data_IF_912444879189
#
_entry.id   IF_912444879189
#
_cell.length_a   1.000
_cell.length_b   1.000
_cell.length_c   1.000
_cell.angle_alpha   90.00
_cell.angle_beta   90.00
_cell.angle_gamma   90.00
#
_symmetry.space_group_name_H-M   'P 1'
#
loop_
_entity.id
_entity.type
_entity.pdbx_description
1 polymer ?
#
# COMPACT_ATOMS: atom_id res chain seq x y z
N UNK A 1 22.42 33.62 24.88
CA UNK A 1 22.57 33.63 23.26
C UNK A 1 22.48 32.57 22.50
N UNK A 2 22.93 30.97 22.99
CA UNK A 2 22.74 29.79 22.24
C UNK A 2 21.32 29.20 21.72
N UNK A 3 20.27 29.92 21.92
CA UNK A 3 19.24 29.31 21.65
C UNK A 3 18.72 28.78 20.72
N UNK A 4 19.54 29.45 19.52
CA UNK A 4 18.79 29.69 18.15
C UNK A 4 19.20 28.55 17.16
N UNK A 5 19.66 27.44 18.10
CA UNK A 5 19.27 26.19 16.99
C UNK A 5 18.76 25.45 17.22
N UNK A 6 17.82 25.89 18.08
CA UNK A 6 16.41 24.72 17.98
C UNK A 6 15.48 25.32 17.29
N UNK A 7 15.92 26.00 16.53
CA UNK A 7 14.47 26.84 15.75
C UNK A 7 15.06 26.21 14.50
N UNK A 8 16.11 25.50 14.05
CA UNK A 8 16.57 25.05 12.86
C UNK A 8 16.19 23.90 12.53
N UNK A 9 16.51 23.24 13.78
CA UNK A 9 15.70 21.78 14.10
C UNK A 9 14.21 22.01 13.74
N UNK A 10 13.47 22.59 14.57
CA UNK A 10 12.12 22.23 13.97
C UNK A 10 11.61 22.70 12.88
N UNK A 11 12.54 23.25 11.71
CA UNK A 11 12.09 23.35 10.50
C UNK A 11 12.56 21.99 9.97
N UNK A 12 13.59 21.49 9.96
CA UNK A 12 13.95 20.47 9.26
C UNK A 12 12.98 19.07 9.42
N UNK A 13 12.33 19.10 11.23
CA UNK A 13 11.51 18.20 10.95
C UNK A 13 9.93 18.53 10.41
N UNK A 14 9.35 19.90 9.89
CA UNK A 14 8.63 19.95 9.72
C UNK A 14 8.93 19.36 7.74
N UNK A 15 9.69 19.56 7.74
CA UNK A 15 9.92 18.67 6.02
C UNK A 15 10.17 17.20 5.57
N UNK A 16 9.85 16.75 6.86
CA UNK A 16 9.80 15.46 6.78
C UNK A 16 8.53 14.56 6.52
N UNK A 17 7.61 14.74 6.04
CA UNK A 17 6.13 14.23 6.21
C UNK A 17 6.51 13.37 4.35
N UNK A 18 6.19 12.09 4.91
CA UNK A 18 6.03 11.40 4.00
C UNK A 18 5.40 11.93 2.95
N UNK A 19 5.95 10.95 1.78
CA UNK A 19 5.53 11.34 0.35
C UNK A 19 4.03 10.37 0.42
N UNK A 20 3.85 11.22 -0.42
CA UNK A 20 2.17 10.38 -1.32
C UNK A 20 2.67 9.10 -2.14
N UNK A 21 1.87 8.26 -1.70
CA UNK A 21 2.14 6.96 -2.17
C UNK A 21 2.41 7.13 -4.21
N UNK A 22 3.54 6.50 -4.41
CA UNK A 22 3.73 6.63 -5.92
C UNK A 22 2.90 5.23 -6.49
N UNK A 23 1.77 5.42 -6.52
CA UNK A 23 0.82 3.93 -7.22
C UNK A 23 -0.57 4.83 -7.32
N UNK A 24 -1.14 4.19 -8.22
CA UNK A 24 -2.40 4.62 -8.64
C UNK A 24 -3.48 4.08 -6.94
N UNK A 25 -4.46 4.92 -6.77
CA UNK A 25 -5.02 3.91 -5.55
C UNK A 25 -6.63 4.50 -5.64
N UNK A 26 -7.49 3.55 -6.04
CA UNK A 26 -8.99 3.97 -5.45
C UNK A 26 -9.42 3.24 -4.05
N UNK A 27 -9.88 4.29 -3.22
CA UNK A 27 -9.84 3.97 -1.99
C UNK A 27 -10.85 4.60 -1.60
N UNK A 28 -12.14 4.10 -1.82
CA UNK A 28 -13.44 4.83 -1.69
C UNK A 28 -13.43 5.08 -0.03
N UNK A 29 -14.10 6.37 0.32
CA UNK A 29 -13.91 6.59 1.47
C UNK A 29 -15.01 5.65 2.42
N UNK A 30 -16.15 5.25 1.89
CA UNK A 30 -17.52 4.35 2.58
C UNK A 30 -16.49 3.15 2.78
N UNK A 31 -15.80 2.73 2.06
CA UNK A 31 -14.93 1.36 2.40
C UNK A 31 -13.80 1.96 3.40
N UNK A 32 -12.99 2.77 2.88
CA UNK A 32 -11.98 2.81 4.21
C UNK A 32 -11.90 2.42 5.84
N UNK A 33 -13.72 3.25 6.20
CA UNK A 33 -14.12 3.33 7.08
C UNK A 33 -14.18 1.57 8.18
N UNK A 34 -14.34 0.72 6.82
CA UNK A 34 -14.46 -0.60 7.78
C UNK A 34 -13.01 -1.18 7.60
N UNK A 35 -11.79 -1.01 6.77
CA UNK A 35 -11.09 -1.64 7.21
C UNK A 35 -10.30 -2.04 8.83
N UNK A 36 -9.35 -2.95 9.07
CA UNK A 36 -9.06 -3.43 10.80
C UNK A 36 -7.41 -3.57 10.45
N UNK A 37 -7.15 -3.82 8.58
CA UNK A 37 -5.63 -4.21 8.40
C UNK A 37 -5.23 -2.42 7.29
N UNK A 38 -4.53 -1.56 8.13
CA UNK A 38 -4.28 -0.67 7.46
C UNK A 38 -3.67 -0.87 6.13
N UNK A 39 -3.79 0.24 4.91
CA UNK A 39 -3.25 0.41 3.77
C UNK A 39 -1.66 -0.43 4.03
N UNK A 40 -1.01 0.38 4.70
CA UNK A 40 0.57 0.39 5.03
C UNK A 40 0.82 -1.46 5.30
N UNK A 41 -0.07 -1.76 6.19
CA UNK A 41 0.04 -2.81 7.01
C UNK A 41 -0.39 -4.17 5.39
N UNK A 42 -1.32 -3.91 5.00
CA UNK A 42 -1.65 -4.81 3.76
C UNK A 42 -0.09 -4.84 2.53
N UNK A 43 0.00 -3.13 2.09
CA UNK A 43 1.12 -3.33 1.15
C UNK A 43 2.40 -4.22 1.51
N UNK A 44 2.56 -4.30 2.76
CA UNK A 44 3.40 -4.78 3.08
C UNK A 44 3.87 -6.30 3.27
N UNK A 45 2.37 -6.90 3.21
CA UNK A 45 2.31 -8.35 3.27
C UNK A 45 1.91 -8.45 1.73
N UNK A 46 1.80 -7.65 1.39
CA UNK A 46 1.63 -7.85 -0.42
C UNK A 46 3.17 -7.96 -1.16
N UNK A 47 4.24 -7.07 -0.52
CA UNK A 47 4.76 -6.92 -0.80
C UNK A 47 6.31 -7.77 -0.78
N UNK A 48 5.98 -8.86 0.73
CA UNK A 48 6.35 -10.00 1.28
C UNK A 48 6.29 -10.92 0.40
N UNK A 49 4.87 -11.12 -0.19
CA UNK A 49 4.72 -12.25 -1.00
C UNK A 49 4.96 -12.58 -2.38
N UNK A 50 5.79 -11.15 -2.76
CA UNK A 50 5.61 -10.74 -4.23
C UNK A 50 7.31 -10.34 -4.16
N UNK A 51 8.08 -11.03 -3.72
CA UNK A 51 9.96 -10.68 -3.13
C UNK A 51 10.33 -9.57 -4.75
N UNK A 52 11.22 -8.50 -4.80
CA UNK A 52 11.78 -7.37 -5.85
C UNK A 52 10.41 -6.93 -6.36
N UNK A 53 9.12 -6.98 -5.81
CA UNK A 53 7.87 -6.21 -6.58
C UNK A 53 7.78 -4.73 -6.33
N UNK A 54 7.38 -4.55 -7.10
CA UNK A 54 6.71 -2.39 -7.09
C UNK A 54 5.43 -2.47 -6.99
N UNK A 55 4.96 -2.07 -6.37
CA UNK A 55 3.15 -1.74 -6.46
C UNK A 55 2.78 -0.71 -7.74
N UNK A 56 1.90 -0.67 -8.29
CA UNK A 56 1.57 -0.16 -9.24
C UNK A 56 -0.34 0.35 -8.93
N UNK A 57 -0.59 -0.37 -8.57
CA UNK A 57 -2.26 0.21 -8.16
C UNK A 57 -2.36 -0.62 -7.16
N UNK A 58 -3.41 -0.21 -6.38
CA UNK A 58 -4.45 -0.33 -5.04
C UNK A 58 -5.87 -0.33 -5.40
N UNK A 59 -6.42 -0.82 -5.23
CA UNK A 59 -7.77 -0.97 -4.85
C UNK A 59 -8.63 -1.42 -3.77
N UNK A 60 -9.32 -0.88 -2.90
CA UNK A 60 -10.00 -1.17 -1.57
C UNK A 60 -11.12 -1.49 -2.41
N UNK A 61 -11.98 -2.81 -2.26
CA UNK A 61 -13.26 -3.53 -2.72
C UNK A 61 -13.71 -3.97 -2.07
N UNK A 62 -15.10 -4.63 -2.37
CA UNK A 62 -15.78 -5.90 -1.42
C UNK A 62 -16.04 -6.43 -2.62
N UNK A 63 -15.56 -7.88 -2.44
CA UNK A 63 -15.47 -8.80 -3.52
C UNK A 63 -16.74 -10.09 -2.87
N UNK A 64 -17.70 -10.31 -3.53
CA UNK A 64 -18.58 -11.18 -2.36
C UNK A 64 -18.42 -11.21 -0.91
N UNK A 65 -18.89 -10.01 -0.51
CA UNK A 65 -18.87 -9.82 1.15
C UNK A 65 -17.95 -9.62 1.33
N UNK A 66 -16.78 -9.98 1.12
CA UNK A 66 -15.32 -9.61 1.56
C UNK A 66 -14.60 -8.40 1.05
N UNK A 67 -14.09 -7.37 2.51
CA UNK A 67 -13.44 -6.78 1.98
C UNK A 67 -11.69 -6.98 2.19
N UNK A 68 -11.75 -6.35 1.26
CA UNK A 68 -10.05 -6.60 0.56
C UNK A 68 -9.10 -5.36 -0.17
N UNK A 69 -7.77 -5.49 -0.58
CA UNK A 69 -7.10 -4.67 -0.70
C UNK A 69 -6.27 -5.94 -2.03
N UNK A 70 -6.79 -5.31 -3.11
CA UNK A 70 -6.24 -5.44 -4.35
C UNK A 70 -4.89 -4.89 -5.26
N UNK A 71 -3.57 -5.72 -4.96
CA UNK A 71 -2.48 -5.13 -4.94
C UNK A 71 -2.17 -5.50 -6.47
N UNK A 72 -1.63 -4.38 -7.45
CA UNK A 72 -1.43 -5.09 -8.58
C UNK A 72 0.32 -4.86 -8.34
N UNK A 73 1.28 -5.56 -8.50
CA UNK A 73 2.20 -5.74 -8.37
C UNK A 73 3.14 -5.83 -10.01
N UNK A 74 4.28 -5.12 -10.39
CA UNK A 74 4.88 -5.42 -11.16
C UNK A 74 6.56 -5.96 -10.20
N UNK A 75 7.30 -6.70 -11.24
CA UNK A 75 8.48 -7.42 -11.15
C UNK A 75 9.42 -7.43 -12.19
N UNK A 76 10.29 -6.75 -11.79
CA UNK A 76 11.34 -6.55 -13.03
C UNK A 76 11.76 -7.72 -13.73
N UNK A 77 11.85 -7.62 -14.90
CA UNK A 77 11.97 -8.46 -15.53
C UNK A 77 10.93 -9.62 -15.86
N UNK A 78 9.62 -9.49 -15.31
CA UNK A 78 8.55 -10.50 -15.34
C UNK A 78 7.66 -10.09 -16.30
N UNK A 79 7.34 -10.15 -17.15
CA UNK A 79 6.14 -9.25 -18.06
C UNK A 79 4.84 -9.67 -17.13
N UNK A 80 3.97 -8.92 -17.49
CA UNK A 80 2.47 -8.42 -16.84
C UNK A 80 2.74 -8.27 -15.43
N UNK A 81 1.90 -8.48 -14.88
CA UNK A 81 1.18 -8.12 -12.99
C UNK A 81 1.18 -8.94 -12.76
N UNK A 82 1.58 -9.04 -11.05
CA UNK A 82 1.06 -9.91 -10.35
C UNK A 82 -0.06 -9.60 -9.66
N UNK A 83 -1.34 -9.64 -9.10
CA UNK A 83 -2.21 -9.36 -8.39
C UNK A 83 -2.32 -9.64 -7.29
N UNK A 84 -2.24 -9.32 -5.95
CA UNK A 84 -2.23 -9.95 -4.63
C UNK A 84 -3.55 -9.72 -4.55
N UNK A 85 -4.42 -10.20 -3.45
CA UNK A 85 -5.50 -9.75 -2.64
C UNK A 85 -5.71 -9.88 -1.24
N UNK A 86 -5.40 -8.93 -0.54
CA UNK A 86 -5.14 -9.45 0.87
C UNK A 86 -6.37 -9.18 1.94
N UNK A 87 -6.58 -9.43 2.52
CA UNK A 87 -7.98 -9.57 3.48
C UNK A 87 -8.00 -7.81 4.31
N UNK A 88 -8.75 -6.99 4.21
CA UNK A 88 -8.57 -5.89 4.96
C UNK A 88 -9.06 -6.07 5.70
N UNK A 89 -9.84 -7.14 6.60
CA UNK A 89 -10.16 -7.30 7.89
C UNK A 89 -9.04 -8.32 8.74
N UNK A 90 -8.37 -9.15 8.49
CA UNK A 90 -7.33 -10.29 8.95
C UNK A 90 -5.92 -10.00 8.51
N UNK A 91 -6.00 -9.25 7.32
CA UNK A 91 -4.09 -9.42 6.34
C UNK A 91 -3.92 -10.86 5.86
N UNK A 92 -5.54 -11.68 5.93
CA UNK A 92 -4.37 -12.68 4.75
C UNK A 92 -4.72 -12.87 3.47
N UNK A 93 -3.72 -13.16 2.77
CA UNK A 93 -3.40 -13.54 1.41
C UNK A 93 -4.67 -14.46 1.11
N UNK A 94 -5.33 -13.69 0.62
CA UNK A 94 -6.68 -14.52 0.13
C UNK A 94 -6.85 -14.92 -1.42
N UNK A 95 -5.69 -13.82 -2.24
CA UNK A 95 -5.13 -15.07 -3.76
C UNK A 95 -4.14 -14.40 -4.30
N UNK A 96 -3.17 -15.05 -5.08
CA UNK A 96 -2.20 -14.22 -5.94
C UNK A 96 -2.04 -14.75 -7.04
N UNK A 97 -2.66 -14.18 -7.95
CA UNK A 97 -2.61 -14.21 -10.13
C UNK A 97 -1.83 -13.79 -10.57
N UNK A 98 -1.04 -13.97 -11.91
CA UNK A 98 -0.21 -13.67 -12.34
C UNK A 98 -0.42 -13.75 -13.68
N UNK A 99 -1.20 -11.87 -14.33
CA UNK A 99 -1.46 -12.06 -15.27
C UNK A 99 0.09 -11.51 -16.46
N UNK A 100 -0.24 -12.11 -17.17
CA UNK A 100 1.18 -12.18 -18.64
C UNK A 100 1.08 -11.46 -19.44
N UNK A 101 0.05 -10.93 -19.91
CA UNK A 101 -0.74 -10.29 -21.31
C UNK A 101 0.90 -9.43 -21.44
#
# INVERSE_FOLDING_TARGET
>A
MSTFASIALAAVLGAQQPAAPAYKREVPDSLIAKVRVSEDSARAIALRRVPGGTIEALELEREGGTLLYSWDIKVRGKPGITEVHVSARTGRILSVEHEAN
#
